data_IF_444419568562
#
_entry.id   IF_444419568562
#
_cell.length_a   1.000
_cell.length_b   1.000
_cell.length_c   1.000
_cell.angle_alpha   90.00
_cell.angle_beta   90.00
_cell.angle_gamma   90.00
#
_symmetry.space_group_name_H-M   'P 1'
#
loop_
_entity.id
_entity.type
_entity.pdbx_description
1 polymer ?
#
# COMPACT_ATOMS: atom_id res chain seq x y z
N UNK A 1 -12.17 -4.76 -12.55
CA UNK A 1 -12.18 -3.09 -12.29
C UNK A 1 -14.06 -3.03 -13.77
N UNK A 2 -14.80 -2.19 -13.11
CA UNK A 2 -15.55 -1.75 -14.23
C UNK A 2 -15.20 -0.89 -15.05
N UNK A 3 -14.97 -1.03 -16.42
CA UNK A 3 -14.54 0.17 -17.22
C UNK A 3 -15.87 0.57 -18.02
N UNK A 4 -15.58 1.90 -18.02
CA UNK A 4 -16.95 3.09 -18.59
C UNK A 4 -16.33 2.88 -20.51
N UNK A 5 -17.43 2.77 -21.29
CA UNK A 5 -16.88 2.52 -22.71
C UNK A 5 -16.73 3.80 -23.18
N UNK A 6 -15.58 3.63 -23.33
CA UNK A 6 -14.12 4.88 -23.67
C UNK A 6 -13.19 5.11 -23.06
N UNK A 7 -12.95 4.44 -22.35
CA UNK A 7 -11.57 5.31 -21.71
C UNK A 7 -10.73 3.95 -21.65
N UNK A 8 -9.37 4.16 -21.67
CA UNK A 8 -8.47 3.28 -21.83
C UNK A 8 -7.77 2.90 -20.98
N UNK A 9 -7.39 1.96 -20.35
CA UNK A 9 -7.11 1.81 -19.01
C UNK A 9 -5.58 1.05 -19.36
N UNK A 10 -4.47 1.39 -18.74
CA UNK A 10 -3.24 0.79 -19.10
C UNK A 10 -3.09 -0.41 -17.37
N UNK A 11 -2.85 -1.50 -17.85
CA UNK A 11 -2.54 -2.79 -16.43
C UNK A 11 -1.21 -2.50 -16.35
N UNK A 12 -0.40 -1.77 -15.20
CA UNK A 12 0.92 -1.56 -14.79
C UNK A 12 1.06 -2.58 -13.98
N UNK A 13 2.40 -3.23 -14.03
CA UNK A 13 2.51 -4.81 -13.43
C UNK A 13 4.26 -4.35 -12.58
N UNK A 14 4.23 -4.74 -11.46
CA UNK A 14 5.68 -4.62 -11.11
C UNK A 14 5.92 -5.81 -10.37
N UNK A 15 7.27 -6.56 -10.89
CA UNK A 15 7.77 -8.00 -11.11
C UNK A 15 9.15 -8.26 -10.02
N UNK A 16 8.86 -8.71 -9.45
CA UNK A 16 9.81 -9.48 -8.58
C UNK A 16 11.21 -9.58 -9.86
N UNK A 17 12.51 -9.17 -10.19
CA UNK A 17 13.92 -9.41 -11.09
C UNK A 17 13.86 -10.74 -11.01
N UNK A 18 14.29 -11.66 -10.00
CA UNK A 18 14.19 -12.81 -10.35
C UNK A 18 13.54 -13.81 -10.63
N UNK A 19 12.02 -13.45 -10.90
CA UNK A 19 10.71 -14.26 -11.88
C UNK A 19 11.03 -13.94 -12.78
N UNK A 20 11.52 -12.80 -13.60
CA UNK A 20 11.40 -12.57 -14.82
C UNK A 20 11.79 -14.04 -15.93
N UNK A 21 12.76 -14.86 -15.77
CA UNK A 21 13.43 -15.67 -16.99
C UNK A 21 11.98 -16.49 -16.45
N UNK A 22 11.50 -16.68 -15.85
CA UNK A 22 10.14 -18.00 -15.85
C UNK A 22 8.71 -17.63 -16.70
N UNK A 23 8.25 -15.96 -16.93
CA UNK A 23 7.61 -15.50 -17.66
C UNK A 23 7.39 -15.45 -19.15
N UNK A 24 8.40 -16.24 -19.80
CA UNK A 24 8.14 -16.56 -21.26
C UNK A 24 7.96 -17.04 -21.71
N UNK A 25 6.50 -15.93 -22.66
CA UNK A 25 5.41 -16.48 -23.63
C UNK A 25 3.74 -16.07 -22.83
N UNK A 26 4.18 -15.25 -21.65
CA UNK A 26 3.17 -15.08 -20.85
C UNK A 26 2.75 -13.55 -21.06
N UNK A 27 1.90 -13.11 -21.38
CA UNK A 27 1.13 -11.97 -21.92
C UNK A 27 0.63 -11.14 -20.60
N UNK A 28 1.30 -10.33 -20.13
CA UNK A 28 1.34 -9.63 -18.74
C UNK A 28 0.74 -8.50 -19.04
N UNK A 29 0.47 -7.22 -18.01
CA UNK A 29 0.31 -6.08 -18.51
C UNK A 29 1.69 -5.40 -18.50
N UNK A 30 1.87 -3.45 -18.80
CA UNK A 30 2.82 -2.97 -18.86
C UNK A 30 3.71 -3.11 -17.70
N UNK A 31 4.97 -3.77 -18.18
CA UNK A 31 5.51 -3.91 -17.05
C UNK A 31 6.38 -2.60 -16.20
N UNK A 32 6.63 -2.34 -14.97
CA UNK A 32 7.57 -0.96 -14.58
C UNK A 32 8.60 -1.51 -13.37
N UNK A 33 9.35 -0.86 -13.29
CA UNK A 33 10.31 -1.21 -12.32
C UNK A 33 10.84 0.19 -11.28
N UNK A 34 9.35 0.87 -11.05
CA UNK A 34 9.29 2.11 -9.79
C UNK A 34 9.25 1.83 -8.72
N UNK A 35 8.81 0.92 -8.28
CA UNK A 35 9.47 0.03 -6.82
C UNK A 35 10.91 -0.54 -6.59
N UNK A 36 11.74 -0.13 -7.50
CA UNK A 36 12.80 -1.06 -7.69
C UNK A 36 13.80 0.19 -6.92
N UNK A 37 13.24 1.76 -7.27
CA UNK A 37 13.81 2.99 -7.16
C UNK A 37 13.28 3.38 -5.62
N UNK A 38 12.57 3.33 -4.89
CA UNK A 38 11.87 3.43 -3.53
C UNK A 38 12.40 2.67 -2.60
N UNK A 39 12.37 1.46 -2.62
CA UNK A 39 12.74 0.55 -1.56
C UNK A 39 13.98 -0.24 -1.19
N UNK A 40 14.34 0.10 0.01
CA UNK A 40 15.42 -0.80 0.34
C UNK A 40 15.31 -1.60 1.87
N UNK A 41 16.38 -2.87 1.97
CA UNK A 41 16.56 -3.08 3.09
C UNK A 41 17.28 -2.01 4.08
N UNK A 42 17.02 -2.52 5.60
CA UNK A 42 17.70 -1.78 6.41
C UNK A 42 19.32 -1.83 6.34
N UNK A 43 19.48 -3.29 6.06
CA UNK A 43 20.76 -3.72 6.11
C UNK A 43 21.46 -3.89 4.48
N UNK A 44 21.09 -3.13 3.62
CA UNK A 44 21.90 -2.66 1.98
C UNK A 44 22.90 -1.72 2.31
N UNK A 45 24.04 -2.23 2.00
CA UNK A 45 25.17 -1.60 1.68
C UNK A 45 25.23 -0.70 0.51
N UNK A 46 24.37 -1.58 -0.57
CA UNK A 46 24.97 -0.88 -1.75
C UNK A 46 23.09 -0.86 -2.72
N UNK A 47 23.32 -0.40 -3.51
CA UNK A 47 21.47 -0.23 -4.57
C UNK A 47 21.47 -1.01 -4.98
N UNK A 48 21.87 -2.17 -5.04
CA UNK A 48 21.75 -3.36 -5.88
C UNK A 48 20.76 -4.39 -5.24
N UNK A 49 19.74 -4.11 -4.29
CA UNK A 49 18.99 -4.88 -3.68
C UNK A 49 17.38 -5.00 -4.27
N UNK A 50 17.42 -6.17 -3.77
CA UNK A 50 15.23 -6.46 -4.65
C UNK A 50 14.78 -5.94 -4.57
N UNK A 51 14.61 -4.37 -4.85
CA UNK A 51 13.43 -3.34 -4.33
C UNK A 51 12.22 -3.48 -4.24
N UNK A 52 11.67 -4.79 -5.47
CA UNK A 52 9.94 -5.49 -5.14
C UNK A 52 10.32 -6.35 -3.70
N UNK A 53 10.79 -6.81 -3.95
CA UNK A 53 11.47 -7.45 -1.85
C UNK A 53 11.38 -6.43 -0.53
N UNK A 54 11.87 -5.70 -1.13
CA UNK A 54 12.10 -4.73 -0.16
C UNK A 54 10.53 -4.05 0.43
N UNK A 55 9.63 -4.05 -0.66
CA UNK A 55 8.90 -2.87 -0.79
C UNK A 55 7.53 -3.96 -0.17
N UNK A 56 7.76 -4.65 -0.33
CA UNK A 56 6.89 -6.62 -0.23
C UNK A 56 6.67 -6.60 1.50
N UNK A 57 8.40 -6.54 1.94
CA UNK A 57 8.92 -6.70 3.70
C UNK A 57 7.81 -5.31 3.82
N UNK A 58 8.33 -4.27 2.94
CA UNK A 58 8.04 -3.14 4.34
C UNK A 58 6.35 -2.63 4.45
N UNK A 59 5.71 -3.61 3.35
CA UNK A 59 4.42 -3.70 3.85
C UNK A 59 3.90 -4.92 4.81
N UNK A 60 4.45 -5.89 4.77
CA UNK A 60 4.47 -6.99 5.66
C UNK A 60 4.81 -6.22 7.23
N UNK A 61 5.68 -5.22 7.04
CA UNK A 61 6.73 -4.50 8.84
C UNK A 61 5.22 -4.12 9.14
N UNK A 62 4.68 -3.31 8.06
CA UNK A 62 3.82 -2.23 8.34
C UNK A 62 2.54 -2.91 8.82
N UNK A 63 2.00 -4.18 8.45
CA UNK A 63 0.93 -4.71 9.07
C UNK A 63 1.05 -5.54 10.17
N UNK A 64 2.70 -5.73 10.86
CA UNK A 64 2.79 -6.28 11.85
C UNK A 64 2.49 -5.91 12.82
N UNK A 65 3.08 -3.69 12.34
CA UNK A 65 3.36 -2.89 13.51
C UNK A 65 1.93 -2.55 13.92
N UNK A 66 0.50 -2.70 12.47
CA UNK A 66 -0.38 -2.34 12.92
C UNK A 66 -1.38 -3.24 13.96
N UNK A 67 -0.95 -4.64 14.03
CA UNK A 67 -1.29 -5.22 14.63
C UNK A 67 -0.71 -5.53 16.39
N UNK A 68 0.85 -5.30 16.32
CA UNK A 68 0.79 -4.89 17.54
C UNK A 68 0.47 -3.84 18.40
N UNK A 69 0.44 -2.04 17.48
CA UNK A 69 -0.12 -1.43 17.83
C UNK A 69 -2.03 -1.37 18.41
N UNK A 70 -2.60 -2.44 17.45
CA UNK A 70 -3.80 -2.90 18.35
C UNK A 70 -3.67 -3.75 19.42
N UNK A 71 -3.15 -4.59 19.31
CA UNK A 71 -2.90 -5.60 20.34
C UNK A 71 -2.82 -5.07 21.69
N UNK A 72 -1.63 -3.75 21.67
CA UNK A 72 -1.20 -2.89 23.00
C UNK A 72 -2.85 -1.59 23.50
N UNK A 73 -3.55 -2.20 22.78
CA UNK A 73 -4.69 -1.06 23.19
C UNK A 73 -4.57 -0.08 22.25
N UNK A 74 -3.30 0.81 21.51
CA UNK A 74 -3.36 1.92 20.84
C UNK A 74 -3.72 2.02 19.61
N UNK A 75 -4.28 3.10 19.11
CA UNK A 75 -5.37 3.58 18.20
C UNK A 75 -4.82 4.73 17.19
N UNK A 76 -4.37 4.80 16.22
CA UNK A 76 -3.96 5.49 15.09
C UNK A 76 -5.28 6.38 14.33
N UNK A 77 -6.30 6.82 15.26
CA UNK A 77 -7.50 7.26 13.77
C UNK A 77 -6.75 8.78 12.98
N UNK A 78 -7.08 8.21 12.03
CA UNK A 78 -6.61 9.42 10.99
C UNK A 78 -8.12 10.13 10.12
N UNK A 79 -8.49 10.96 11.10
CA UNK A 79 -9.44 11.55 10.76
C UNK A 79 -9.56 12.25 9.55
N UNK A 80 -10.86 12.40 8.08
CA UNK A 80 -10.71 13.15 7.40
C UNK A 80 -12.06 13.01 7.33
N UNK A 81 -12.43 13.41 5.88
CA UNK A 81 -14.08 13.93 5.01
C UNK A 81 -15.28 12.72 5.46
N UNK A 82 -14.51 11.72 5.28
CA UNK A 82 -14.95 10.28 5.49
C UNK A 82 -15.73 10.10 7.29
N UNK A 83 -15.27 10.75 7.93
CA UNK A 83 -15.84 10.78 9.44
C UNK A 83 -17.23 10.90 9.90
N UNK A 84 -17.37 11.68 8.91
CA UNK A 84 -18.64 12.03 8.49
C UNK A 84 -20.24 10.80 8.85
N UNK A 85 -19.55 10.07 7.94
CA UNK A 85 -20.44 8.87 7.67
C UNK A 85 -19.53 7.56 8.42
N UNK A 86 -18.73 7.80 9.45
CA UNK A 86 -18.11 6.67 9.78
C UNK A 86 -19.44 6.49 11.26
N UNK A 87 -19.63 5.30 11.20
CA UNK A 87 -20.79 4.39 12.01
C UNK A 87 -20.37 4.51 13.85
N UNK A 88 -18.98 4.64 14.24
CA UNK A 88 -18.58 5.07 15.08
C UNK A 88 -17.88 6.62 15.79
N UNK A 89 -18.51 7.42 14.67
CA UNK A 89 -18.12 9.18 14.57
C UNK A 89 -18.54 9.55 16.59
N UNK A 90 -19.64 9.02 16.96
CA UNK A 90 -19.51 10.19 18.27
C UNK A 90 -18.78 9.19 19.44
N UNK A 91 -18.36 7.84 19.15
CA UNK A 91 -17.57 7.57 20.25
C UNK A 91 -16.01 7.80 19.92
N UNK A 92 -15.76 7.97 18.60
CA UNK A 92 -14.45 8.26 18.23
C UNK A 92 -13.88 9.76 18.70
N UNK A 93 -12.87 9.95 19.70
CA UNK A 93 -11.98 11.19 20.10
C UNK A 93 -11.83 11.96 19.49
N UNK A 94 -11.39 11.37 17.64
CA UNK A 94 -10.81 12.38 16.70
C UNK A 94 -11.69 12.63 15.65
N UNK A 95 -13.81 12.41 15.84
CA UNK A 95 -14.08 12.80 15.37
C UNK A 95 -14.08 14.20 15.07
N UNK A 96 -13.68 14.87 15.83
CA UNK A 96 -13.74 16.22 16.21
C UNK A 96 -12.84 17.22 14.74
N UNK A 97 -11.76 16.08 14.93
CA UNK A 97 -10.99 16.93 13.52
C UNK A 97 -11.21 16.30 11.85
N UNK A 98 -12.06 15.54 11.68
CA UNK A 98 -12.26 15.24 10.48
C UNK A 98 -14.13 15.35 10.15
N UNK A 99 -14.85 15.56 11.02
CA UNK A 99 -16.24 15.15 10.37
C UNK A 99 -16.85 16.80 11.07
N UNK A 100 -17.72 17.37 10.02
CA UNK A 100 -18.46 18.46 10.43
C UNK A 100 -19.23 18.19 11.61
N UNK A 101 -19.03 18.82 12.54
CA UNK A 101 -19.87 19.16 13.93
C UNK A 101 -21.16 19.52 12.94
N UNK A 102 -22.65 18.83 12.74
CA UNK A 102 -23.58 19.05 12.82
C UNK A 102 -24.73 19.03 14.26
#
# INVERSE_FOLDING_TARGET
GVMEVGETSTHYVELDPEIVPYLAGLTLGERTGVVSQQFRFVSDESYESNGFRAWMYQRLQTARRAIDVAGSGQVHPVPGAGCTFCKVRTVCPSSIHGGELR
#
